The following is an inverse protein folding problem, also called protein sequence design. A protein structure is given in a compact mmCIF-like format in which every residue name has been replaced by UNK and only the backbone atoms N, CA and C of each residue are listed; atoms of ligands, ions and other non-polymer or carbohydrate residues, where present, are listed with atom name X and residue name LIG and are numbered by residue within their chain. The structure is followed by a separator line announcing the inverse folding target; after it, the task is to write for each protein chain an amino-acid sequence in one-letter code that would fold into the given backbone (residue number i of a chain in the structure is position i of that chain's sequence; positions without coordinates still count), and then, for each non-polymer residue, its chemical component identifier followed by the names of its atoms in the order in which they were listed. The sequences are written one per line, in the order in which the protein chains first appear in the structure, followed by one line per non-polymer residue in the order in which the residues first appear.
data_IF_998474852717
#
_entry.id   IF_998474852717
#
_cell.length_a   1.000
_cell.length_b   1.000
_cell.length_c   1.000
_cell.angle_alpha   90.00
_cell.angle_beta   90.00
_cell.angle_gamma   90.00
#
_symmetry.space_group_name_H-M   'P 1'
#
loop_
_entity.id
_entity.type
_entity.pdbx_description
1 polymer ?
#
# COMPACT_ATOMS: atom_id res chain seq x y z
N UNK A 1 55.90 -31.96 -32.26
CA UNK A 1 55.90 -32.62 -31.07
C UNK A 1 54.31 -32.13 -30.57
N UNK A 2 53.75 -33.42 -30.81
CA UNK A 2 52.29 -33.77 -30.28
C UNK A 2 52.49 -34.22 -28.72
N UNK A 3 52.00 -33.21 -27.81
CA UNK A 3 52.02 -33.63 -26.40
C UNK A 3 50.90 -34.66 -25.63
N UNK A 4 51.09 -35.68 -25.69
CA UNK A 4 50.36 -36.79 -25.27
C UNK A 4 49.92 -36.98 -24.06
N UNK A 5 48.41 -36.19 -23.46
CA UNK A 5 47.77 -35.65 -23.14
C UNK A 5 47.38 -37.47 -22.15
N UNK A 6 48.07 -37.87 -21.26
CA UNK A 6 47.56 -39.08 -20.76
C UNK A 6 46.01 -39.19 -19.95
N UNK A 7 45.51 -39.73 -20.55
CA UNK A 7 43.93 -40.44 -20.02
C UNK A 7 43.80 -39.68 -18.33
N UNK A 8 44.86 -39.72 -17.60
CA UNK A 8 44.21 -39.09 -16.28
C UNK A 8 44.61 -37.42 -15.79
N UNK A 9 45.22 -36.88 -16.99
CA UNK A 9 45.50 -35.52 -16.96
C UNK A 9 44.30 -35.31 -17.77
N UNK A 10 43.68 -35.96 -18.90
CA UNK A 10 42.64 -35.53 -19.48
C UNK A 10 41.09 -35.71 -18.39
N UNK A 11 40.74 -36.11 -17.88
CA UNK A 11 39.72 -36.84 -16.85
C UNK A 11 39.72 -35.72 -15.61
N UNK A 12 41.25 -35.78 -15.06
CA UNK A 12 41.27 -34.60 -14.10
C UNK A 12 40.90 -33.14 -14.77
N UNK A 13 41.16 -32.64 -16.07
CA UNK A 13 40.67 -31.32 -16.41
C UNK A 13 39.13 -31.46 -16.69
N UNK A 14 38.76 -32.38 -16.97
CA UNK A 14 37.27 -32.55 -17.15
C UNK A 14 36.59 -32.46 -16.02
N UNK A 15 37.01 -33.56 -14.88
CA UNK A 15 36.54 -33.17 -13.51
C UNK A 15 36.02 -31.79 -13.17
N UNK A 16 37.38 -31.16 -13.05
CA UNK A 16 37.74 -30.31 -13.19
C UNK A 16 36.72 -28.76 -13.82
N UNK A 17 35.96 -28.59 -15.29
CA UNK A 17 35.22 -28.16 -15.71
C UNK A 17 34.26 -28.34 -15.35
N UNK A 18 33.84 -29.67 -14.88
CA UNK A 18 32.37 -30.29 -14.43
C UNK A 18 32.06 -29.33 -12.99
N UNK A 19 32.79 -29.76 -12.23
CA UNK A 19 32.65 -28.88 -10.79
C UNK A 19 32.57 -27.51 -11.03
N UNK A 20 33.46 -26.75 -11.55
CA UNK A 20 33.35 -25.06 -11.94
C UNK A 20 31.87 -25.13 -12.61
N UNK A 21 31.54 -25.59 -13.85
CA UNK A 21 29.68 -25.70 -14.14
C UNK A 21 29.35 -25.54 -13.13
N UNK A 22 29.18 -26.74 -12.14
CA UNK A 22 28.25 -27.33 -11.39
C UNK A 22 28.26 -26.11 -10.34
N UNK A 23 29.57 -25.91 -9.94
CA UNK A 23 29.14 -24.47 -9.13
C UNK A 23 28.79 -23.47 -9.03
N UNK A 24 29.36 -22.87 -10.16
CA UNK A 24 28.58 -21.72 -10.84
C UNK A 24 27.40 -21.60 -11.94
N UNK A 25 26.64 -22.96 -12.00
CA UNK A 25 25.48 -23.02 -12.42
C UNK A 25 24.54 -22.42 -10.87
N UNK A 26 25.04 -23.34 -9.67
CA UNK A 26 24.56 -23.52 -8.33
C UNK A 26 24.45 -21.91 -7.91
N UNK A 27 25.17 -21.49 -7.96
CA UNK A 27 25.56 -20.00 -7.93
C UNK A 27 25.02 -18.96 -8.63
N UNK A 28 24.90 -19.06 -9.65
CA UNK A 28 23.52 -18.04 -10.55
C UNK A 28 22.39 -18.66 -10.39
N UNK A 29 21.71 -19.61 -10.17
CA UNK A 29 20.19 -19.98 -9.67
C UNK A 29 19.76 -19.99 -8.49
N UNK A 30 20.98 -19.95 -7.30
CA UNK A 30 20.77 -19.16 -6.29
C UNK A 30 20.45 -17.42 -5.99
N UNK A 31 21.42 -16.84 -7.15
CA UNK A 31 21.58 -15.28 -7.26
C UNK A 31 20.16 -15.53 -7.73
N UNK A 32 19.43 -15.95 -8.75
CA UNK A 32 18.03 -15.57 -9.44
C UNK A 32 17.13 -15.78 -8.35
N UNK A 33 17.46 -16.64 -7.28
CA UNK A 33 16.13 -16.65 -6.77
C UNK A 33 16.67 -16.16 -5.10
N UNK A 34 17.49 -15.36 -4.53
CA UNK A 34 17.60 -14.21 -4.22
C UNK A 34 17.15 -13.23 -4.36
N UNK A 35 17.36 -12.86 -5.57
CA UNK A 35 16.65 -11.71 -6.05
C UNK A 35 14.93 -11.37 -5.98
N UNK A 36 13.88 -12.43 -6.05
CA UNK A 36 12.80 -12.50 -5.74
C UNK A 36 12.40 -12.11 -4.58
N UNK A 37 12.82 -10.79 -4.43
CA UNK A 37 11.35 -9.94 -2.87
C UNK A 37 10.20 -9.93 -3.07
N UNK A 38 9.56 -10.76 -2.18
CA UNK A 38 8.15 -11.04 -2.04
C UNK A 38 7.42 -9.64 -1.14
N UNK A 39 7.04 -9.39 -1.52
CA UNK A 39 6.37 -8.20 -1.52
C UNK A 39 4.87 -7.82 -0.82
N UNK A 40 4.68 -7.75 0.65
CA UNK A 40 2.87 -8.08 0.67
C UNK A 40 2.36 -6.93 -0.08
N UNK A 41 1.32 -7.01 -0.66
CA UNK A 41 0.21 -5.99 -1.47
C UNK A 41 -1.04 -5.53 -0.53
N UNK A 42 -2.24 -4.78 -1.06
CA UNK A 42 -3.40 -4.65 -0.67
C UNK A 42 -4.14 -4.91 -2.19
N UNK A 43 -4.84 -5.67 -2.12
CA UNK A 43 -6.09 -5.56 -3.33
C UNK A 43 -6.90 -4.80 -3.26
N UNK A 44 -6.69 -2.75 -3.97
CA UNK A 44 -8.08 -2.39 -3.06
C UNK A 44 -9.57 -2.82 -3.80
N UNK A 45 -9.58 -3.73 -4.49
CA UNK A 45 -10.89 -3.90 -5.14
C UNK A 45 -11.40 -5.02 -4.03
N UNK A 46 -10.66 -5.90 -3.66
CA UNK A 46 -10.94 -7.05 -2.56
C UNK A 46 -11.56 -6.26 -0.91
N UNK A 47 -10.86 -5.23 -0.78
CA UNK A 47 -10.75 -4.41 0.59
C UNK A 47 -12.26 -3.56 0.84
N UNK A 48 -12.62 -4.27 1.66
CA UNK A 48 -13.98 -4.39 2.62
C UNK A 48 -14.11 -2.98 2.54
N UNK A 49 -13.46 -2.02 3.38
CA UNK A 49 -13.38 -0.33 3.39
C UNK A 49 -13.63 0.33 1.80
N UNK A 50 -12.92 -0.46 0.65
CA UNK A 50 -12.96 0.48 -0.03
C UNK A 50 -14.03 0.07 -0.92
N UNK A 51 -14.66 -1.34 -0.93
CA UNK A 51 -15.55 -2.09 -1.66
C UNK A 51 -17.56 -1.63 -1.03
N UNK A 52 -17.12 -1.82 0.18
CA UNK A 52 -18.76 -1.64 0.51
C UNK A 52 -19.14 0.09 1.17
N UNK A 53 -17.97 0.68 1.30
CA UNK A 53 -18.65 2.71 1.49
C UNK A 53 -18.92 2.35 2.86
N UNK A 54 -19.55 3.82 3.31
CA UNK A 54 -19.96 3.88 4.67
C UNK A 54 -21.75 3.74 4.65
N UNK A 55 -21.81 2.34 3.99
CA UNK A 55 -23.19 2.23 3.94
C UNK A 55 -23.55 1.09 5.33
N UNK A 56 -23.46 1.71 6.70
CA UNK A 56 -23.95 1.12 7.67
C UNK A 56 -23.06 -0.33 8.25
N UNK A 57 -22.27 -0.63 7.78
CA UNK A 57 -20.93 -1.47 8.36
C UNK A 57 -19.78 -1.14 9.08
N UNK A 58 -19.63 -1.11 9.90
CA UNK A 58 -18.21 -1.16 10.76
C UNK A 58 -17.08 -0.64 10.11
N UNK A 59 -15.92 -0.07 10.34
CA UNK A 59 -14.73 0.23 9.43
C UNK A 59 -14.12 -0.81 9.84
N UNK A 60 -13.88 -1.87 9.11
CA UNK A 60 -12.46 -2.82 9.24
C UNK A 60 -11.16 -2.19 9.48
N UNK A 61 -10.62 -2.22 10.89
CA UNK A 61 -9.50 -1.57 11.20
C UNK A 61 -8.12 -2.55 11.57
N UNK A 62 -8.39 -3.89 10.86
CA UNK A 62 -7.44 -5.21 10.88
C UNK A 62 -5.95 -4.28 10.59
N UNK A 63 -5.95 -3.62 9.47
CA UNK A 63 -4.65 -3.51 8.98
C UNK A 63 -3.93 -2.52 10.19
N UNK A 64 -4.74 -1.40 10.96
CA UNK A 64 -4.14 -0.58 11.84
C UNK A 64 -3.74 -1.46 13.16
N UNK A 65 -4.83 -2.54 13.88
CA UNK A 65 -4.50 -3.36 14.96
C UNK A 65 -3.86 -4.83 14.99
N UNK A 66 -3.37 -5.66 13.49
CA UNK A 66 -3.18 -6.25 13.89
C UNK A 66 -1.62 -6.69 12.81
N UNK A 67 -1.29 -5.33 12.17
CA UNK A 67 0.30 -5.37 12.08
C UNK A 67 1.03 -5.42 13.80
N UNK A 68 2.17 -6.27 13.06
CA UNK A 68 3.65 -6.10 13.94
C UNK A 68 4.38 -5.17 14.29
N UNK A 69 4.63 -4.09 13.83
CA UNK A 69 5.14 -3.40 13.80
C UNK A 69 4.20 -2.00 13.94
N UNK A 70 4.26 -1.78 15.47
CA UNK A 70 3.93 -0.81 16.55
C UNK A 70 2.92 0.62 15.93
N UNK A 71 3.44 0.83 14.75
CA UNK A 71 2.66 2.11 13.93
C UNK A 71 2.61 0.83 12.42
N UNK A 72 1.41 0.60 12.36
CA UNK A 72 1.01 -0.47 10.96
C UNK A 72 1.99 0.20 9.51
N UNK A 73 2.71 -0.66 9.02
CA UNK A 73 3.00 -0.38 7.97
C UNK A 73 2.22 0.12 6.49
N UNK A 74 0.67 -0.27 7.08
CA UNK A 74 -0.25 0.29 6.08
C UNK A 74 -0.82 1.48 6.31
N UNK A 75 -0.67 1.92 5.16
CA UNK A 75 -1.14 3.54 4.62
C UNK A 75 -2.37 3.82 3.61
N UNK A 76 -3.09 4.65 4.12
CA UNK A 76 -3.93 5.15 3.20
C UNK A 76 -3.05 5.93 2.22
N UNK A 77 -3.19 6.15 1.04
CA UNK A 77 -2.52 7.07 -0.18
C UNK A 77 -3.42 7.57 -0.72
N UNK A 78 -3.99 8.60 -1.29
CA UNK A 78 -4.58 9.49 -2.82
C UNK A 78 -4.05 9.35 -3.86
N UNK A 79 -4.66 8.88 -4.99
CA UNK A 79 -4.65 8.97 -6.23
C UNK A 79 -5.24 10.31 -6.39
N UNK A 80 -4.89 11.39 -6.52
CA UNK A 80 -4.38 12.66 -6.83
C UNK A 80 -5.75 12.52 -8.42
N UNK A 81 -5.04 11.75 -9.42
CA UNK A 81 -5.93 11.66 -10.71
C UNK A 81 -7.21 11.84 -10.74
N UNK A 82 -7.60 10.79 -9.56
CA UNK A 82 -9.12 10.10 -9.07
C UNK A 82 -9.84 11.13 -8.12
N UNK A 83 -9.46 11.94 -7.71
CA UNK A 83 -9.64 12.90 -6.57
C UNK A 83 -11.00 13.74 -7.48
N UNK A 84 -11.79 14.26 -6.78
CA UNK A 84 -12.56 14.66 -7.10
C UNK A 84 -12.42 16.29 -6.52
N UNK A 85 -11.56 16.51 -5.44
CA UNK A 85 -11.35 17.87 -4.98
C UNK A 85 -12.56 18.52 -4.39
N UNK A 86 -13.58 17.87 -3.95
CA UNK A 86 -14.59 17.74 -2.85
C UNK A 86 -14.67 19.01 -2.25
N UNK A 87 -15.60 20.23 -1.88
CA UNK A 87 -15.42 21.04 -1.29
C UNK A 87 -15.52 20.31 0.20
N UNK A 88 -16.85 19.59 0.65
CA UNK A 88 -17.01 18.64 1.50
C UNK A 88 -16.32 17.23 1.01
N UNK A 89 -15.36 17.19 1.43
CA UNK A 89 -14.57 15.67 1.25
C UNK A 89 -14.81 14.56 2.24
N UNK A 90 -16.12 13.69 2.10
CA UNK A 90 -16.44 13.07 2.87
C UNK A 90 -15.07 11.54 3.52
N UNK A 91 -13.80 12.02 3.28
CA UNK A 91 -12.77 11.76 3.70
C UNK A 91 -11.81 11.98 4.72
N UNK A 92 -12.51 13.59 4.42
CA UNK A 92 -11.55 14.22 5.66
C UNK A 92 -12.64 14.68 6.89
N UNK A 93 -14.07 14.73 6.32
CA UNK A 93 -14.98 15.46 7.09
C UNK A 93 -16.11 13.99 7.39
N UNK A 94 -15.99 14.07 9.07
CA UNK A 94 -17.52 13.42 9.63
C UNK A 94 -18.86 13.85 8.96
N UNK A 95 -19.44 13.46 8.03
CA UNK A 95 -20.57 14.38 7.40
C UNK A 95 -21.57 13.36 8.18
N UNK A 96 -21.66 12.72 9.27
CA UNK A 96 -23.00 12.34 10.23
C UNK A 96 -22.65 13.77 11.01
N UNK A 97 -21.74 14.38 11.47
CA UNK A 97 -21.66 15.55 12.56
C UNK A 97 -22.12 16.95 12.75
N UNK A 98 -22.58 17.19 13.77
CA UNK A 98 -23.31 18.53 13.26
C UNK A 98 -22.55 19.35 12.27
N UNK A 99 -23.16 20.58 12.13
CA UNK A 99 -22.67 21.56 10.52
C UNK A 99 -22.26 22.53 11.81
N UNK A 100 -21.22 23.51 11.12
CA UNK A 100 -20.73 24.81 11.74
C UNK A 100 -21.74 25.78 10.92
N UNK A 101 -21.40 27.05 11.75
CA UNK A 101 -21.89 27.91 10.91
C UNK A 101 -21.52 28.63 9.52
N UNK A 102 -20.68 28.05 9.18
CA UNK A 102 -20.31 27.88 7.74
C UNK A 102 -20.84 27.23 6.66
N UNK A 103 -21.87 25.86 7.33
CA UNK A 103 -22.54 24.88 6.60
C UNK A 103 -21.38 23.35 6.76
N UNK A 104 -20.11 23.68 6.80
CA UNK A 104 -19.22 22.43 6.89
C UNK A 104 -19.55 21.54 7.98
N UNK A 105 -19.23 20.28 8.23
CA UNK A 105 -18.91 19.11 9.27
C UNK A 105 -18.19 19.86 10.36
N UNK A 106 -18.86 20.07 11.35
CA UNK A 106 -17.87 20.05 12.85
C UNK A 106 -16.77 19.21 13.03
N UNK A 107 -16.81 17.99 12.85
CA UNK A 107 -15.92 17.24 12.73
C UNK A 107 -14.52 16.49 11.91
N UNK A 108 -13.37 16.20 12.05
CA UNK A 108 -12.94 15.66 10.79
C UNK A 108 -13.01 13.80 11.37
N UNK A 109 -12.62 13.30 10.06
CA UNK A 109 -13.37 11.81 9.77
C UNK A 109 -12.14 11.13 10.64
N UNK A 110 -10.58 11.57 10.33
CA UNK A 110 -9.17 10.93 10.73
C UNK A 110 -9.21 10.97 11.95
N UNK A 111 -8.87 10.04 12.91
CA UNK A 111 -9.15 10.23 14.78
C UNK A 111 -7.63 10.39 14.79
N UNK A 112 -6.30 10.48 13.31
CA UNK A 112 -5.13 10.66 14.08
C UNK A 112 -4.87 11.91 13.51
N UNK A 113 -5.24 12.81 12.73
CA UNK A 113 -5.61 14.20 12.28
C UNK A 113 -4.14 13.66 11.22
N UNK A 114 -4.34 12.74 10.56
CA UNK A 114 -3.11 12.69 9.04
C UNK A 114 -3.79 12.81 7.54
N UNK A 115 -5.02 13.58 7.66
CA UNK A 115 -5.27 14.11 6.82
C UNK A 115 -5.17 16.19 6.50
N UNK A 116 -4.33 16.80 5.74
CA UNK A 116 -4.56 18.02 5.74
C UNK A 116 -5.16 18.75 4.69
N UNK A 117 -6.10 19.24 4.72
CA UNK A 117 -7.12 20.16 3.69
C UNK A 117 -6.58 21.41 3.07
N UNK A 118 -5.83 21.43 1.97
CA UNK A 118 -5.22 23.09 1.37
C UNK A 118 -6.03 23.47 0.38
N UNK A 119 -6.26 24.96 0.64
CA UNK A 119 -6.85 25.43 -0.73
C UNK A 119 -6.24 25.05 -2.33
N UNK A 120 -6.97 25.01 -3.60
CA UNK A 120 -6.15 24.99 -4.51
C UNK A 120 -6.58 26.70 -5.16
N UNK A 121 -5.69 27.38 -5.87
CA UNK A 121 -5.29 28.44 -6.14
C UNK A 121 -6.38 29.51 -5.43
N UNK A 122 -7.62 30.44 -5.85
CA UNK A 122 -8.50 31.37 -5.49
C UNK A 122 -9.59 30.80 -4.60
N UNK A 123 -9.67 31.32 -3.81
CA UNK A 123 -10.26 31.22 -2.48
C UNK A 123 -11.61 32.25 -2.67
N UNK A 124 -12.87 32.09 -3.16
CA UNK A 124 -14.27 33.16 -3.33
C UNK A 124 -14.89 32.70 -2.17
N UNK A 125 -14.72 33.69 -1.68
CA UNK A 125 -15.50 33.81 0.06
C UNK A 125 -17.18 33.90 -0.44
N UNK A 126 -17.44 34.33 -1.50
CA UNK A 126 -18.97 34.45 -1.84
C UNK A 126 -19.74 33.16 -2.35
N UNK A 127 -18.64 32.40 -3.29
CA UNK A 127 -18.93 31.21 -3.31
C UNK A 127 -18.41 29.68 -3.46
N UNK A 128 -18.53 29.71 -1.54
CA UNK A 128 -17.72 28.77 -1.45
C UNK A 128 -17.57 27.44 -1.84
N UNK A 129 -18.59 27.04 -2.52
CA UNK A 129 -18.82 25.13 -2.85
C UNK A 129 -17.90 25.49 -4.41
N UNK A 130 -17.91 26.61 -4.99
CA UNK A 130 -16.63 26.13 -6.00
C UNK A 130 -15.49 26.09 -5.68
N UNK A 131 -15.05 26.55 -4.64
CA UNK A 131 -13.31 26.47 -3.65
C UNK A 131 -12.89 24.75 -4.26
N UNK A 132 -12.03 24.27 -4.81
CA UNK A 132 -11.06 23.48 -4.80
C UNK A 132 -10.04 23.27 -3.57
N UNK A 133 -9.87 22.03 -3.15
CA UNK A 133 -8.90 21.80 -2.32
C UNK A 133 -8.19 20.50 -2.21
N UNK A 134 -7.09 20.16 -1.74
CA UNK A 134 -6.38 19.04 -1.97
C UNK A 134 -6.39 18.60 -0.68
N UNK A 135 -6.14 17.45 -0.45
CA UNK A 135 -6.24 16.35 0.78
C UNK A 135 -5.04 15.49 1.24
N UNK A 136 -4.10 16.15 1.56
CA UNK A 136 -2.75 15.54 1.38
C UNK A 136 -3.33 14.42 2.67
N UNK A 137 -2.19 13.44 2.38
CA UNK A 137 -2.13 12.50 3.72
C UNK A 137 -0.88 11.86 4.56
N UNK A 138 -0.85 12.33 5.66
CA UNK A 138 0.41 12.42 6.55
C UNK A 138 0.49 10.85 6.63
N UNK A 139 1.65 10.47 6.09
CA UNK A 139 1.81 8.78 6.01
C UNK A 139 2.63 8.82 7.55
N UNK A 140 3.25 9.77 7.96
CA UNK A 140 3.99 9.27 9.34
C UNK A 140 2.81 9.51 10.78
N UNK A 141 1.53 9.91 10.39
CA UNK A 141 0.49 10.30 11.06
C UNK A 141 -0.56 9.08 11.18
N UNK A 142 -0.43 8.17 10.11
CA UNK A 142 -1.31 7.58 9.45
C UNK A 142 -1.46 5.98 9.47
N UNK A 143 -2.44 5.47 10.32
CA UNK A 143 -2.20 4.10 10.78
C UNK A 143 -3.08 2.99 10.00
N UNK A 144 -3.55 3.30 8.85
CA UNK A 144 -4.53 2.70 8.17
C UNK A 144 -6.00 2.06 8.41
N UNK A 145 -6.15 2.72 9.09
CA UNK A 145 -7.69 2.07 9.56
C UNK A 145 -8.21 2.43 8.94
N UNK A 146 -8.26 3.13 7.53
CA UNK A 146 -9.43 3.11 5.85
C UNK A 146 -10.20 3.88 6.76
N UNK A 147 -11.01 4.35 7.35
CA UNK A 147 -11.98 5.27 7.74
C UNK A 147 -12.00 6.69 6.48
N UNK A 148 -10.96 6.89 6.37
CA UNK A 148 -11.29 7.88 4.57
C UNK A 148 -11.46 6.98 3.35
N UNK A 149 -10.55 5.38 3.34
CA UNK A 149 -11.21 4.82 2.45
C UNK A 149 -12.59 4.91 2.39
N UNK A 150 -13.59 4.34 3.00
CA UNK A 150 -14.99 4.19 3.06
C UNK A 150 -15.61 5.85 2.68
N UNK A 151 -14.95 6.64 3.56
CA UNK A 151 -15.19 8.29 3.04
C UNK A 151 -15.56 8.49 1.23
N UNK A 152 -13.99 8.69 1.11
CA UNK A 152 -13.90 8.42 0.03
C UNK A 152 -14.91 7.81 -1.05
N UNK A 153 -15.55 7.01 -1.07
CA UNK A 153 -16.32 5.88 -1.85
C UNK A 153 -17.70 6.70 -1.60
N UNK A 154 -17.96 6.72 -0.51
CA UNK A 154 -19.59 7.89 -0.36
C UNK A 154 -19.57 9.04 -0.15
N UNK A 155 -20.53 9.78 -0.71
CA UNK A 155 -21.60 9.61 -1.97
C UNK A 155 -21.01 9.77 -2.77
N UNK A 156 -19.93 10.11 -3.06
CA UNK A 156 -19.39 10.56 -4.18
C UNK A 156 -19.23 9.70 -5.57
N UNK A 157 -18.96 8.43 -4.90
CA UNK A 157 -18.46 7.30 -6.21
C UNK A 157 -17.36 7.33 -6.61
N UNK A 158 -16.84 8.06 -5.72
CA UNK A 158 -15.27 8.30 -6.34
C UNK A 158 -14.38 7.25 -5.15
N UNK A 159 -13.39 6.91 -5.77
CA UNK A 159 -12.48 5.98 -5.04
C UNK A 159 -10.89 6.32 -5.41
N UNK A 160 -10.38 7.48 -4.90
CA UNK A 160 -9.24 8.09 -4.57
C UNK A 160 -7.98 7.66 -3.56
N UNK A 161 -8.93 7.26 -2.54
CA UNK A 161 -8.26 7.02 -1.43
C UNK A 161 -8.18 5.55 -1.47
N UNK A 162 -6.93 4.78 -1.36
CA UNK A 162 -7.20 3.33 -0.87
C UNK A 162 -5.41 3.15 0.00
N UNK A 163 -5.77 2.40 0.61
CA UNK A 163 -4.77 1.40 1.23
C UNK A 163 -3.37 0.87 0.86
N UNK A 164 -2.43 1.18 1.09
CA UNK A 164 -1.16 0.63 0.24
C UNK A 164 -0.25 -0.42 1.42
N UNK A 165 0.44 -0.82 1.09
CA UNK A 165 1.82 -1.31 2.42
C UNK A 165 3.31 -0.80 1.85
N UNK A 166 3.64 0.31 3.19
CA UNK A 166 5.17 0.74 2.63
C UNK A 166 5.66 -0.23 3.36
N UNK A 167 6.59 -0.50 2.23
CA UNK A 167 7.78 -1.48 1.71
C UNK A 167 9.20 -0.85 2.75
N UNK A 168 8.76 0.59 2.89
CA UNK A 168 10.13 0.69 3.73
C UNK A 168 10.08 0.66 5.51
N UNK A 169 8.68 0.14 5.96
CA UNK A 169 8.49 0.03 6.86
C UNK A 169 7.86 -1.14 7.34
N UNK A 170 7.13 -1.66 6.19
CA UNK A 170 7.32 -2.91 6.36
C UNK A 170 8.32 -4.50 6.51
N UNK A 171 8.19 -5.30 7.46
CA UNK A 171 9.26 -6.19 7.61
C UNK A 171 8.91 -7.28 6.91
N UNK A 172 8.18 -7.33 6.03
CA UNK A 172 8.06 -8.78 5.02
C UNK A 172 8.02 -9.89 5.63
N UNK A 173 7.02 -9.98 6.69
CA UNK A 173 6.67 -11.33 7.39
C UNK A 173 6.49 -12.31 6.62
N UNK A 174 6.66 -13.56 6.23
CA UNK A 174 6.45 -15.00 5.93
C UNK A 174 5.10 -14.86 6.09
N UNK A 175 4.51 -14.76 7.02
CA UNK A 175 3.25 -14.70 7.56
C UNK A 175 3.02 -13.88 8.08
N UNK A 176 1.95 -13.05 7.42
CA UNK A 176 1.35 -11.40 8.24
C UNK A 176 0.26 -12.15 8.39
N UNK A 177 -0.06 -11.21 9.86
CA UNK A 177 -0.67 -11.37 10.72
C UNK A 177 -2.02 -10.40 10.42
N UNK A 178 -2.14 -9.17 9.22
CA UNK A 178 -2.98 -8.73 8.63
C UNK A 178 -3.51 -9.36 7.76
N UNK A 179 -3.17 -10.38 6.78
CA UNK A 179 -3.16 -11.43 5.86
C UNK A 179 -4.07 -12.42 6.38
N UNK A 180 -3.64 -12.94 7.45
CA UNK A 180 -4.26 -14.10 7.83
C UNK A 180 -5.83 -13.54 8.70
N UNK A 181 -5.85 -12.48 8.98
CA UNK A 181 -6.73 -11.77 9.43
C UNK A 181 -8.01 -11.19 8.57
N UNK A 182 -7.54 -10.56 7.52
CA UNK A 182 -8.80 -10.09 6.71
C UNK A 182 -9.47 -10.77 6.10
N UNK A 183 -10.71 -10.43 6.15
CA UNK A 183 -11.71 -11.03 6.21
C UNK A 183 -12.30 -11.47 4.45
N UNK A 184 -11.50 -10.45 3.20
CA UNK A 184 -12.00 -11.15 1.77
C UNK A 184 -10.76 -10.58 1.75
N UNK A 185 -9.82 -11.35 2.28
CA UNK A 185 -8.61 -11.96 1.60
C UNK A 185 -8.31 -11.07 0.61
N UNK A 186 -7.68 -9.41 1.01
CA UNK A 186 -6.88 -8.58 0.42
C UNK A 186 -5.32 -8.54 -0.01
N UNK A 187 -5.17 -9.47 0.96
CA UNK A 187 -3.67 -8.96 0.98
C UNK A 187 -2.80 -10.09 0.48
N UNK A 188 -2.20 -10.00 -0.41
CA UNK A 188 -1.04 -10.96 -1.32
C UNK A 188 0.45 -10.84 -1.36
N UNK A 189 0.98 -11.71 -1.76
CA UNK A 189 2.35 -11.35 -1.93
C UNK A 189 2.34 -11.64 -3.71
N UNK A 190 3.44 -10.14 -4.29
CA UNK A 190 3.52 -9.97 -5.49
C UNK A 190 5.41 -9.94 -5.83
N UNK A 191 5.82 -11.06 -6.30
CA UNK A 191 7.40 -11.28 -7.11
C UNK A 191 7.62 -9.50 -7.18
N UNK A 192 8.97 -8.53 -6.64
CA UNK A 192 8.96 -7.33 -7.59
C UNK A 192 10.15 -7.77 -8.10
N UNK A 193 10.22 -7.59 -9.28
CA UNK A 193 11.33 -7.88 -10.30
C UNK A 193 12.08 -6.16 -9.80
N UNK A 194 13.01 -6.41 -9.44
CA UNK A 194 13.93 -4.81 -9.08
C UNK A 194 14.47 -5.00 -10.85
N UNK A 195 13.43 -3.88 -11.20
CA UNK A 195 14.03 -3.36 -12.27
C UNK A 195 15.34 -2.24 -12.42
#
# INVERSE_FOLDING_TARGET
MTDKTTRRKFLGKTARGAALLGLGGTGIFLSYKANKVYAWQVDALKCVNSRLGATGVDVCEICSTDCVVTLSAVRAVNEYSKCGRCYICPAYFDVTSAVDEEGLPSQKLCPRDAIERKPIGYIDPDDPANNFYEYIIDEIKCNGCGRCVMGCKEPAGLSSIKLEVRHDTCLDCNRCSIAIACPDEAYFQDTQTNS
#
